data_IF_921159419064
#
_entry.id   IF_921159419064
#
_cell.length_a   1.000
_cell.length_b   1.000
_cell.length_c   1.000
_cell.angle_alpha   90.00
_cell.angle_beta   90.00
_cell.angle_gamma   90.00
#
_symmetry.space_group_name_H-M   'P 1'
#
loop_
_entity.id
_entity.type
_entity.pdbx_description
1 polymer ?
#
# COMPACT_ATOMS: atom_id res chain seq x y z
N UNK A 1 -20.18 -41.68 -20.12
CA UNK A 1 -21.39 -41.66 -18.92
C UNK A 1 -21.98 -40.20 -19.16
N UNK A 2 -23.16 -40.87 -19.33
CA UNK A 2 -23.83 -39.17 -19.71
C UNK A 2 -24.20 -38.40 -18.34
N UNK A 3 -23.76 -36.98 -18.57
CA UNK A 3 -23.76 -36.16 -17.60
C UNK A 3 -25.33 -35.94 -17.69
N UNK A 4 -26.50 -36.15 -16.42
CA UNK A 4 -27.73 -36.05 -16.32
C UNK A 4 -27.64 -34.97 -15.29
N UNK A 5 -28.19 -34.23 -16.04
CA UNK A 5 -29.05 -33.12 -15.10
C UNK A 5 -28.35 -31.61 -15.18
N UNK A 6 -28.41 -30.59 -16.24
CA UNK A 6 -28.29 -29.39 -16.08
C UNK A 6 -28.97 -28.53 -16.00
N UNK A 7 -29.81 -28.71 -14.69
CA UNK A 7 -31.32 -28.38 -14.06
C UNK A 7 -30.26 -27.04 -12.92
N UNK A 8 -30.80 -26.03 -12.92
CA UNK A 8 -30.26 -25.12 -11.86
C UNK A 8 -30.69 -25.31 -10.39
N UNK A 9 -28.89 -25.62 -9.55
CA UNK A 9 -29.77 -25.85 -8.00
C UNK A 9 -29.86 -24.96 -7.67
N UNK A 10 -30.51 -24.82 -6.58
CA UNK A 10 -31.04 -23.48 -5.81
C UNK A 10 -30.09 -23.43 -4.98
N UNK A 11 -29.11 -22.34 -4.44
CA UNK A 11 -28.25 -22.42 -3.80
C UNK A 11 -28.37 -22.25 -2.10
N UNK A 12 -27.81 -23.48 -1.56
CA UNK A 12 -27.72 -23.68 -0.43
C UNK A 12 -27.62 -23.56 0.71
N UNK A 13 -26.04 -22.95 0.55
CA UNK A 13 -24.78 -22.75 1.86
C UNK A 13 -25.42 -21.35 2.79
N UNK A 14 -24.76 -21.27 3.80
CA UNK A 14 -24.94 -20.24 4.40
C UNK A 14 -24.58 -18.82 4.41
N UNK A 15 -24.84 -18.20 4.95
CA UNK A 15 -24.44 -16.73 4.83
C UNK A 15 -23.59 -16.56 5.51
N UNK A 16 -22.57 -16.43 5.59
CA UNK A 16 -21.11 -15.68 6.11
C UNK A 16 -21.37 -14.25 6.41
N UNK A 17 -20.77 -13.82 7.74
CA UNK A 17 -20.85 -12.35 7.51
C UNK A 17 -19.75 -12.12 7.75
N UNK A 18 -18.65 -11.64 6.95
CA UNK A 18 -17.41 -10.94 6.95
C UNK A 18 -17.84 -9.43 6.63
N UNK A 19 -17.16 -8.74 8.25
CA UNK A 19 -16.88 -7.29 8.32
C UNK A 19 -15.19 -7.02 7.15
N UNK A 20 -14.56 -8.13 7.45
CA UNK A 20 -13.22 -8.10 6.81
C UNK A 20 -12.96 -8.23 5.22
N UNK A 21 -14.16 -8.24 4.61
CA UNK A 21 -13.69 -8.47 3.08
C UNK A 21 -13.35 -7.46 2.31
N UNK A 22 -13.41 -6.22 2.75
CA UNK A 22 -12.29 -5.35 2.23
C UNK A 22 -10.71 -5.54 2.56
N UNK A 23 -10.46 -5.95 3.47
CA UNK A 23 -9.66 -6.45 3.67
C UNK A 23 -8.35 -7.23 2.21
N UNK A 24 -9.17 -8.24 2.15
CA UNK A 24 -8.79 -8.87 0.93
C UNK A 24 -8.31 -8.03 -0.46
N UNK A 25 -8.87 -6.81 -0.60
CA UNK A 25 -8.61 -6.02 -1.59
C UNK A 25 -7.81 -5.19 -1.48
N UNK A 26 -7.30 -4.56 -0.30
CA UNK A 26 -6.14 -3.91 0.43
C UNK A 26 -4.81 -5.02 0.13
N UNK A 27 -5.19 -6.13 0.89
CA UNK A 27 -4.18 -7.32 0.78
C UNK A 27 -3.49 -6.86 -0.92
N UNK A 28 -4.28 -7.45 -2.02
CA UNK A 28 -4.25 -7.65 -2.97
C UNK A 28 -3.56 -6.60 -3.82
N UNK A 29 -4.08 -4.95 -3.17
CA UNK A 29 -3.73 -4.18 -3.91
C UNK A 29 -1.94 -3.89 -3.19
N UNK A 30 -1.66 -3.93 -2.24
CA UNK A 30 -0.05 -4.14 -1.35
C UNK A 30 0.68 -5.02 -2.17
N UNK A 31 0.07 -6.20 -2.47
CA UNK A 31 0.76 -7.16 -2.92
C UNK A 31 1.17 -6.67 -4.42
N UNK A 32 0.54 -6.18 -4.77
CA UNK A 32 0.85 -5.80 -6.86
C UNK A 32 1.73 -4.83 -6.44
N UNK A 33 1.81 -4.04 -5.92
CA UNK A 33 2.79 -2.88 -5.42
C UNK A 33 4.28 -3.30 -5.17
N UNK A 34 4.33 -4.24 -4.06
CA UNK A 34 5.58 -4.68 -3.48
C UNK A 34 5.67 -5.68 -4.48
N UNK A 35 4.87 -6.09 -5.78
CA UNK A 35 5.86 -7.24 -6.76
C UNK A 35 6.53 -5.95 -7.98
N UNK A 36 5.94 -4.77 -7.60
CA UNK A 36 6.91 -4.18 -8.48
C UNK A 36 8.36 -3.70 -8.06
N UNK A 37 9.53 -3.96 -9.00
CA UNK A 37 10.73 -3.94 -8.56
C UNK A 37 11.11 -2.35 -8.34
N UNK A 38 10.49 -1.25 -9.35
CA UNK A 38 10.68 -0.15 -8.91
C UNK A 38 10.38 0.70 -8.17
N UNK A 39 8.57 -0.18 -7.84
CA UNK A 39 8.51 0.63 -6.16
C UNK A 39 8.90 0.41 -5.11
N UNK A 40 9.43 -0.94 -5.36
CA UNK A 40 10.63 -1.26 -3.69
C UNK A 40 11.58 -0.30 -3.91
N UNK A 41 12.92 -0.20 -5.24
CA UNK A 41 13.51 0.69 -5.13
C UNK A 41 13.09 2.38 -4.71
N UNK A 42 12.10 2.68 -5.44
CA UNK A 42 11.75 3.95 -4.92
C UNK A 42 11.16 4.03 -3.10
N UNK A 43 11.02 2.40 -2.35
CA UNK A 43 10.87 2.50 -1.23
C UNK A 43 12.39 2.42 -0.64
N UNK A 44 13.13 1.89 -0.83
CA UNK A 44 14.45 2.06 -0.31
C UNK A 44 15.40 3.22 -0.43
N UNK A 45 15.11 3.83 -1.66
CA UNK A 45 16.00 5.17 -1.75
C UNK A 45 15.48 6.14 -1.21
N UNK A 46 14.08 5.78 -0.58
CA UNK A 46 13.61 6.92 0.47
C UNK A 46 13.84 6.46 1.93
N UNK A 47 14.31 5.23 2.31
CA UNK A 47 14.47 4.69 3.34
C UNK A 47 16.06 5.72 3.94
N UNK A 48 16.81 5.94 2.60
CA UNK A 48 18.27 6.19 2.87
C UNK A 48 18.26 7.37 3.70
N UNK A 49 17.61 8.41 3.83
CA UNK A 49 18.13 9.47 4.24
C UNK A 49 17.44 9.45 5.67
N UNK A 50 16.51 8.57 6.35
CA UNK A 50 16.49 7.93 7.45
C UNK A 50 17.16 7.31 8.52
N UNK A 51 18.01 6.62 7.49
CA UNK A 51 19.10 5.65 8.25
C UNK A 51 20.27 6.52 8.05
N UNK A 52 20.66 7.85 7.27
CA UNK A 52 21.59 8.55 7.33
C UNK A 52 21.50 9.32 8.44
N UNK A 53 20.29 9.88 8.70
CA UNK A 53 20.04 10.67 9.66
C UNK A 53 19.72 10.03 11.20
N UNK A 54 19.48 8.85 11.14
CA UNK A 54 19.87 8.02 12.11
C UNK A 54 21.32 7.68 12.69
N UNK A 55 21.96 7.34 11.97
CA UNK A 55 23.78 6.74 11.72
C UNK A 55 24.37 8.75 12.83
N UNK A 56 23.95 9.35 12.27
CA UNK A 56 24.10 10.67 12.50
C UNK A 56 23.78 10.84 14.02
N UNK A 57 22.96 11.00 14.56
CA UNK A 57 22.33 10.73 15.26
C UNK A 57 22.96 10.00 16.46
N UNK A 58 22.75 8.94 16.09
CA UNK A 58 24.14 7.92 17.15
C UNK A 58 25.38 8.44 17.05
N UNK A 59 26.19 8.89 16.28
CA UNK A 59 27.24 9.27 16.30
C UNK A 59 27.54 10.79 16.93
N UNK A 60 26.52 11.39 17.34
CA UNK A 60 26.25 12.54 18.18
C UNK A 60 25.98 12.28 19.50
N UNK A 61 25.32 11.02 19.58
CA UNK A 61 24.94 10.21 21.24
C UNK A 61 26.37 9.70 21.83
N UNK A 62 27.31 9.32 21.04
CA UNK A 62 28.97 8.53 21.55
C UNK A 62 29.91 9.31 21.39
N UNK A 63 29.54 10.37 20.16
CA UNK A 63 31.37 10.68 20.41
C UNK A 63 31.14 12.73 21.04
N UNK A 64 29.52 12.65 20.82
CA UNK A 64 29.06 13.84 21.81
C UNK A 64 29.15 14.67 20.17
N UNK A 65 29.55 16.17 20.48
CA UNK A 65 29.21 17.35 19.87
C UNK A 65 29.99 16.93 18.28
N UNK A 66 29.17 17.04 17.70
CA UNK A 66 29.70 17.13 16.08
C UNK A 66 30.18 18.61 15.22
N UNK A 67 31.02 18.96 15.27
CA UNK A 67 31.66 20.07 14.33
C UNK A 67 30.78 20.86 13.24
N UNK A 68 29.89 19.57 12.49
CA UNK A 68 29.59 20.11 11.39
C UNK A 68 27.47 19.86 11.22
N UNK A 69 27.55 19.47 12.60
CA UNK A 69 26.07 19.23 12.81
C UNK A 69 25.61 19.25 13.90
N UNK A 70 24.61 20.34 14.35
CA UNK A 70 24.01 20.20 15.60
C UNK A 70 22.30 19.71 15.65
N UNK A 71 22.16 18.96 16.10
CA UNK A 71 20.41 18.43 16.60
C UNK A 71 20.22 19.32 17.14
N UNK A 72 19.12 20.07 16.26
CA UNK A 72 18.03 20.78 17.25
C UNK A 72 16.99 20.92 16.13
N UNK A 73 15.72 21.72 16.51
CA UNK A 73 14.34 21.98 15.77
C UNK A 73 14.73 21.64 14.67
N UNK A 74 15.38 22.55 14.05
CA UNK A 74 15.64 22.63 12.03
C UNK A 74 16.12 21.37 11.88
N UNK A 75 16.92 20.65 12.75
CA UNK A 75 17.64 18.81 11.52
C UNK A 75 16.45 18.14 11.98
N UNK A 76 15.41 18.19 12.21
CA UNK A 76 14.65 17.41 11.79
C UNK A 76 13.69 18.05 10.92
N UNK A 77 13.04 19.24 11.10
CA UNK A 77 12.34 19.80 10.03
C UNK A 77 13.23 20.04 8.90
N UNK A 78 14.39 19.87 8.15
CA UNK A 78 15.30 19.43 7.33
C UNK A 78 15.23 17.81 6.60
N UNK A 79 15.07 17.24 7.87
CA UNK A 79 14.83 15.78 7.19
C UNK A 79 13.53 15.64 6.73
N UNK A 80 12.14 16.46 7.79
CA UNK A 80 11.17 16.05 6.98
C UNK A 80 10.63 16.53 5.93
N UNK A 81 11.69 18.30 5.35
CA UNK A 81 11.28 18.44 3.89
C UNK A 81 12.16 17.80 3.08
N UNK A 82 13.19 16.97 3.14
CA UNK A 82 13.77 15.96 2.20
C UNK A 82 12.59 14.87 2.10
N UNK A 83 12.29 14.66 3.28
CA UNK A 83 11.51 13.32 2.90
C UNK A 83 10.12 13.65 2.18
N UNK A 84 9.52 14.45 2.52
CA UNK A 84 8.63 14.86 1.77
C UNK A 84 8.44 15.29 0.31
N UNK A 85 10.06 15.52 -0.49
CA UNK A 85 10.01 14.81 -1.86
C UNK A 85 10.10 13.55 -2.32
N UNK A 86 9.67 12.62 -1.52
CA UNK A 86 9.85 11.50 -1.92
C UNK A 86 8.49 10.03 -1.65
N UNK A 87 7.49 11.78 -0.60
CA UNK A 87 6.36 11.25 -0.82
C UNK A 87 4.95 11.35 -2.17
N UNK A 88 5.64 12.08 -2.89
CA UNK A 88 4.89 12.61 -3.70
C UNK A 88 5.13 11.67 -5.11
N UNK A 89 6.28 11.03 -5.43
CA UNK A 89 6.25 9.95 -6.71
C UNK A 89 6.14 8.35 -5.82
N UNK A 90 5.92 8.15 -4.36
CA UNK A 90 5.65 7.25 -4.25
C UNK A 90 4.35 7.34 -4.28
N UNK A 91 3.14 8.53 -3.46
CA UNK A 91 2.03 8.22 -3.65
C UNK A 91 1.21 8.63 -5.44
N UNK A 92 1.72 9.14 -6.02
CA UNK A 92 1.84 8.78 -7.32
C UNK A 92 1.40 7.52 -7.83
N UNK A 93 2.57 6.51 -8.04
CA UNK A 93 2.90 5.17 -8.32
C UNK A 93 1.93 4.59 -7.63
N UNK A 94 1.94 4.20 -6.33
CA UNK A 94 0.73 3.45 -5.55
C UNK A 94 -0.39 4.10 -5.96
N UNK A 95 -0.98 5.12 -5.97
CA UNK A 95 -2.33 5.83 -5.84
C UNK A 95 -2.76 5.59 -7.59
N UNK A 96 -2.00 5.92 -8.43
CA UNK A 96 -2.82 6.03 -9.69
C UNK A 96 -2.51 4.28 -10.21
N UNK A 97 -1.71 3.43 -9.99
CA UNK A 97 -1.63 1.99 -10.21
C UNK A 97 -3.17 0.92 -9.69
N UNK A 98 -3.26 1.61 -8.44
CA UNK A 98 -4.38 0.94 -7.88
C UNK A 98 -5.58 1.33 -8.48
N UNK A 99 -6.21 1.97 -9.07
CA UNK A 99 -7.43 2.75 -9.43
C UNK A 99 -7.62 2.70 -11.42
N UNK A 100 -6.35 3.03 -11.72
CA UNK A 100 -6.56 2.90 -13.25
C UNK A 100 -6.43 1.16 -13.61
N UNK A 101 -5.32 0.60 -12.94
CA UNK A 101 -5.44 -1.48 -12.98
C UNK A 101 -7.12 -1.83 -13.06
N UNK A 102 -7.89 -1.44 -12.50
CA UNK A 102 -8.94 -1.49 -11.88
C UNK A 102 -10.49 -1.17 -13.18
N UNK A 103 -10.44 0.11 -13.53
CA UNK A 103 -10.97 0.79 -14.70
C UNK A 103 -10.28 0.24 -16.21
N UNK A 104 -9.06 -0.20 -16.13
CA UNK A 104 -8.82 -0.51 -17.11
C UNK A 104 -9.42 -2.38 -17.95
N UNK A 105 -9.55 -2.93 -16.53
CA UNK A 105 -10.08 -4.26 -17.20
C UNK A 105 -11.47 -4.30 -16.79
N UNK A 106 -12.26 -3.25 -16.25
CA UNK A 106 -13.59 -2.88 -15.67
C UNK A 106 -13.76 -3.98 -14.56
N UNK A 107 -12.98 -4.17 -13.57
CA UNK A 107 -13.01 -4.88 -12.94
C UNK A 107 -14.11 -5.29 -11.59
N UNK A 108 -14.83 -3.88 -11.57
CA UNK A 108 -15.74 -3.23 -11.03
C UNK A 108 -17.11 -4.47 -10.95
N UNK A 109 -17.38 -4.78 -12.24
CA UNK A 109 -18.17 -5.81 -12.53
C UNK A 109 -18.10 -7.01 -11.62
N UNK A 110 -16.66 -7.62 -11.57
CA UNK A 110 -16.33 -8.81 -10.81
C UNK A 110 -16.11 -8.70 -9.54
N UNK A 111 -16.26 -7.50 -9.19
CA UNK A 111 -15.88 -7.34 -7.43
C UNK A 111 -17.47 -7.24 -7.01
N UNK A 112 -18.20 -6.77 -7.69
CA UNK A 112 -19.40 -6.36 -7.68
C UNK A 112 -20.64 -7.75 -7.98
N UNK A 113 -20.20 -8.33 -8.35
CA UNK A 113 -20.96 -10.12 -8.85
C UNK A 113 -20.54 -11.00 -7.72
N UNK A 114 -19.56 -10.87 -7.11
CA UNK A 114 -19.65 -11.28 -5.61
C UNK A 114 -19.92 -10.88 -4.49
N UNK A 115 -20.34 -11.43 -3.15
CA UNK A 115 -20.50 -11.11 -1.95
C UNK A 115 -19.76 -10.24 -1.67
N UNK A 116 -19.37 -8.91 -2.20
CA UNK A 116 -18.25 -7.64 -1.61
C UNK A 116 -19.14 -6.46 -2.18
N UNK A 117 -19.38 -5.71 -1.06
CA UNK A 117 -20.45 -4.41 -1.02
C UNK A 117 -19.71 -3.34 -1.85
N UNK A 118 -20.12 -2.22 -2.40
CA UNK A 118 -19.15 -0.72 -2.54
C UNK A 118 -18.63 -0.15 -1.71
N UNK A 119 -19.09 -0.24 -0.66
CA UNK A 119 -18.10 0.69 0.49
C UNK A 119 -17.00 -0.69 0.87
N UNK A 120 -17.33 -1.82 1.07
CA UNK A 120 -16.10 -2.74 0.94
C UNK A 120 -14.67 -2.69 -0.07
N UNK A 121 -15.05 -2.04 -1.39
CA UNK A 121 -14.80 -2.21 -2.42
C UNK A 121 -13.70 -0.37 -2.12
N UNK A 122 -14.50 0.27 -1.58
CA UNK A 122 -13.85 1.71 -0.95
C UNK A 122 -12.68 1.63 -0.57
N UNK A 123 -13.30 0.96 1.23
CA UNK A 123 -12.85 0.94 2.07
C UNK A 123 -11.11 0.00 1.92
N UNK A 124 -11.49 -1.09 0.88
CA UNK A 124 -10.55 -1.28 0.45
C UNK A 124 -9.23 -1.28 -0.74
N UNK A 125 -9.31 0.07 -1.26
CA UNK A 125 -8.93 0.99 -1.76
C UNK A 125 -8.14 2.36 -1.41
N UNK A 126 -8.61 2.73 -0.22
CA UNK A 126 -8.17 3.64 0.82
C UNK A 126 -6.90 2.96 1.73
#
# INVERSE_FOLDING_TARGET
MPIHDLSYRHWSGEWTSHPYRWWVITRQGIRLLAAKKWFLGLMILSALPFVVRSVILYLVTVVGNLPMVRVNAKFFLDFLNQQTSFVLPIAVFAGSGLIASDLKANALQIYLSKPITRRDYLLGKL
#
